data_IF_687962685014
#
_entry.id   IF_687962685014
#
_cell.length_a   1.000
_cell.length_b   1.000
_cell.length_c   1.000
_cell.angle_alpha   90.00
_cell.angle_beta   90.00
_cell.angle_gamma   90.00
#
_symmetry.space_group_name_H-M   'P 1'
#
loop_
_entity.id
_entity.type
_entity.pdbx_description
1 polymer ?
#
# COMPACT_ATOMS: atom_id res chain seq x y z
N UNK A 1 0.84 -24.70 41.80
CA UNK A 1 2.88 -24.29 41.41
C UNK A 1 2.67 -24.08 40.12
N UNK A 2 2.72 -23.23 38.81
CA UNK A 2 2.90 -23.43 37.94
C UNK A 2 4.50 -23.34 37.45
N UNK A 3 4.88 -24.02 37.09
CA UNK A 3 6.46 -24.70 36.25
C UNK A 3 6.78 -23.40 35.10
N UNK A 4 7.94 -22.79 35.24
CA UNK A 4 8.21 -21.29 34.37
C UNK A 4 8.52 -22.13 32.83
N UNK A 5 7.82 -21.78 32.06
CA UNK A 5 8.22 -22.14 30.31
C UNK A 5 9.29 -20.96 30.19
N UNK A 6 10.36 -21.81 30.51
CA UNK A 6 11.72 -20.80 29.56
C UNK A 6 11.53 -21.32 27.81
N UNK A 7 11.28 -19.56 27.65
CA UNK A 7 11.57 -19.25 26.00
C UNK A 7 12.79 -19.12 25.83
N UNK A 8 13.30 -20.12 25.37
CA UNK A 8 14.60 -20.38 24.74
C UNK A 8 14.30 -19.74 23.37
N UNK A 9 14.86 -18.57 22.89
CA UNK A 9 14.92 -18.46 21.32
C UNK A 9 15.98 -18.73 20.44
N UNK A 10 15.61 -20.10 19.90
CA UNK A 10 15.83 -20.75 19.33
C UNK A 10 16.77 -19.65 18.16
N UNK A 11 18.24 -19.75 17.83
CA UNK A 11 19.23 -18.71 17.45
C UNK A 11 18.62 -18.69 16.27
N UNK A 12 18.83 -17.46 15.60
CA UNK A 12 18.62 -17.54 13.57
C UNK A 12 19.64 -17.96 13.22
N UNK A 13 20.59 -18.22 13.29
CA UNK A 13 22.00 -19.51 13.10
C UNK A 13 21.97 -20.38 12.91
N UNK A 14 21.21 -21.58 14.20
CA UNK A 14 20.59 -22.56 14.13
C UNK A 14 19.73 -22.77 13.54
N UNK A 15 18.64 -22.40 13.35
CA UNK A 15 17.33 -22.27 12.19
C UNK A 15 17.98 -22.56 10.88
N UNK A 16 18.52 -21.48 10.40
CA UNK A 16 19.25 -21.22 8.91
C UNK A 16 20.42 -22.95 9.00
N UNK A 17 21.61 -23.06 9.33
CA UNK A 17 22.41 -23.77 9.08
C UNK A 17 21.59 -25.31 9.14
N UNK A 18 20.46 -25.53 10.12
CA UNK A 18 19.42 -26.83 9.77
C UNK A 18 19.08 -26.88 8.62
N UNK A 19 18.62 -25.32 8.31
CA UNK A 19 17.58 -25.88 6.44
C UNK A 19 18.65 -25.68 5.03
N UNK A 20 20.03 -25.47 5.33
CA UNK A 20 20.97 -25.03 4.20
C UNK A 20 22.22 -26.65 4.17
N UNK A 21 22.03 -27.30 5.58
CA UNK A 21 22.65 -28.74 5.60
C UNK A 21 21.92 -29.23 5.59
N UNK A 22 20.46 -29.75 5.40
CA UNK A 22 19.67 -30.24 5.14
C UNK A 22 19.51 -30.44 3.40
N UNK A 23 19.88 -29.87 2.31
CA UNK A 23 19.87 -29.79 1.07
C UNK A 23 21.25 -30.07 0.54
N UNK A 24 22.41 -30.33 1.31
CA UNK A 24 23.31 -30.69 0.65
C UNK A 24 23.85 -31.76 1.46
N UNK A 25 22.84 -33.06 1.95
CA UNK A 25 23.49 -33.70 2.77
C UNK A 25 22.87 -35.32 2.15
N UNK A 26 23.48 -36.36 2.05
CA UNK A 26 23.16 -37.26 1.25
C UNK A 26 22.40 -38.50 2.11
N UNK A 27 20.87 -38.25 1.89
CA UNK A 27 19.78 -38.78 2.68
C UNK A 27 20.37 -40.10 3.59
N UNK A 28 20.70 -39.77 5.32
CA UNK A 28 20.44 -40.69 5.78
C UNK A 28 19.67 -40.67 7.21
N UNK A 29 18.78 -41.42 7.32
CA UNK A 29 17.91 -41.37 8.53
C UNK A 29 18.21 -41.28 9.77
N UNK A 30 18.71 -40.77 10.66
CA UNK A 30 18.93 -40.64 12.07
C UNK A 30 18.78 -39.45 12.73
N UNK A 31 18.04 -39.78 14.09
CA UNK A 31 17.64 -39.19 15.05
C UNK A 31 18.55 -38.49 15.67
N UNK A 32 19.44 -37.46 15.36
CA UNK A 32 20.49 -36.30 16.25
C UNK A 32 20.60 -34.92 16.10
N UNK A 33 21.07 -34.51 17.36
CA UNK A 33 20.79 -32.71 17.26
C UNK A 33 21.50 -32.26 16.09
N UNK A 34 21.06 -31.43 14.93
CA UNK A 34 21.15 -31.11 13.68
C UNK A 34 21.94 -29.80 14.06
N UNK A 35 22.45 -29.05 15.15
CA UNK A 35 22.91 -28.04 15.16
C UNK A 35 24.38 -27.94 15.33
N UNK A 36 24.84 -29.19 16.30
CA UNK A 36 26.56 -29.42 16.23
C UNK A 36 26.99 -30.06 15.16
N UNK A 37 26.37 -30.90 14.61
CA UNK A 37 27.22 -31.58 13.12
C UNK A 37 27.06 -30.54 12.21
N UNK A 38 26.25 -29.47 11.96
CA UNK A 38 25.77 -28.64 10.77
C UNK A 38 27.15 -27.60 11.26
N UNK A 39 27.33 -27.15 11.81
CA UNK A 39 29.10 -26.64 12.19
C UNK A 39 29.89 -27.40 11.55
N UNK A 40 30.19 -28.24 12.41
CA UNK A 40 31.29 -29.07 12.46
C UNK A 40 31.25 -29.78 10.74
N UNK A 41 30.58 -30.11 10.01
CA UNK A 41 30.19 -30.23 8.96
C UNK A 41 30.91 -28.93 8.05
N UNK A 42 30.58 -27.72 8.16
CA UNK A 42 30.74 -26.55 7.36
C UNK A 42 31.99 -25.86 7.49
N UNK A 43 32.61 -26.11 9.06
CA UNK A 43 34.14 -26.17 9.02
C UNK A 43 35.27 -26.59 7.99
N UNK A 44 34.13 -27.58 7.67
CA UNK A 44 35.28 -28.65 7.01
C UNK A 44 35.53 -28.09 5.19
N UNK A 45 34.96 -27.02 4.61
CA UNK A 45 35.06 -26.09 4.08
C UNK A 45 34.72 -24.79 4.11
N UNK A 46 36.15 -24.07 4.22
CA UNK A 46 36.24 -22.37 4.87
C UNK A 46 35.73 -21.79 3.50
N UNK A 47 35.21 -22.13 2.28
CA UNK A 47 34.62 -20.94 0.83
C UNK A 47 33.74 -21.42 1.36
N UNK A 48 32.15 -22.30 1.72
CA UNK A 48 31.02 -22.24 1.87
C UNK A 48 30.88 -21.99 3.47
N UNK A 49 31.63 -21.56 4.22
CA UNK A 49 31.86 -21.28 5.60
C UNK A 49 31.84 -19.40 5.42
N UNK A 50 32.81 -19.28 5.16
CA UNK A 50 32.68 -17.71 4.40
C UNK A 50 31.54 -17.09 3.67
N UNK A 51 31.17 -17.82 2.77
CA UNK A 51 29.54 -17.39 1.75
C UNK A 51 28.45 -17.28 2.68
N UNK A 52 28.26 -18.22 3.54
CA UNK A 52 27.12 -18.49 4.76
C UNK A 52 27.40 -17.29 5.50
N UNK A 53 28.59 -17.28 6.12
CA UNK A 53 29.05 -15.87 7.53
C UNK A 53 28.68 -14.72 6.84
N UNK A 54 29.30 -14.27 5.05
CA UNK A 54 28.72 -13.12 4.16
C UNK A 54 27.49 -13.22 3.91
N UNK A 55 26.72 -14.18 3.38
CA UNK A 55 25.07 -14.09 3.52
C UNK A 55 24.16 -13.94 5.23
N UNK A 56 24.86 -14.50 6.20
CA UNK A 56 24.17 -14.06 7.43
C UNK A 56 24.31 -12.61 7.71
N UNK A 57 25.65 -12.09 7.39
CA UNK A 57 25.75 -10.83 7.68
C UNK A 57 25.48 -9.84 6.95
N UNK A 58 24.81 -10.24 5.81
CA UNK A 58 24.04 -9.47 4.63
C UNK A 58 22.57 -9.83 5.46
N UNK A 59 21.89 -10.92 5.70
CA UNK A 59 20.58 -11.03 6.27
C UNK A 59 20.73 -10.19 7.76
N UNK A 60 21.49 -10.49 8.86
CA UNK A 60 21.15 -9.60 9.63
C UNK A 60 21.51 -7.87 9.34
N UNK A 61 22.26 -7.20 8.93
CA UNK A 61 22.37 -5.68 7.90
C UNK A 61 20.63 -5.33 7.42
N UNK A 62 20.22 -6.43 6.74
CA UNK A 62 18.87 -6.40 6.41
C UNK A 62 17.57 -6.57 7.08
N UNK A 63 17.95 -7.19 8.20
CA UNK A 63 16.92 -7.28 9.39
C UNK A 63 16.77 -5.44 9.84
N UNK A 64 17.97 -5.25 10.08
CA UNK A 64 18.05 -3.86 10.66
C UNK A 64 17.54 -2.66 9.89
N UNK A 65 17.93 -2.82 8.51
CA UNK A 65 17.61 -1.57 7.98
C UNK A 65 16.25 -2.00 7.45
N UNK A 66 15.46 -2.88 7.70
CA UNK A 66 13.87 -3.09 7.57
C UNK A 66 13.16 -2.79 8.91
N UNK A 67 14.08 -3.10 9.90
CA UNK A 67 13.25 -2.89 11.66
C UNK A 67 13.32 -1.33 11.24
N UNK A 68 14.63 -0.69 11.07
CA UNK A 68 14.51 1.07 10.61
C UNK A 68 13.44 1.78 10.73
N UNK A 69 13.37 1.06 8.62
CA UNK A 69 12.08 1.74 7.97
C UNK A 69 10.89 1.79 8.03
N UNK A 70 10.18 0.18 9.30
CA UNK A 70 8.89 0.34 10.02
C UNK A 70 9.44 1.32 11.11
N UNK A 71 10.10 1.17 11.90
CA UNK A 71 10.36 2.16 13.34
C UNK A 71 9.79 3.23 12.81
N UNK A 72 10.50 4.02 11.86
CA UNK A 72 10.94 5.17 11.54
C UNK A 72 9.91 5.91 10.34
N UNK A 73 8.26 4.64 10.10
CA UNK A 73 6.99 5.21 9.88
C UNK A 73 5.97 5.36 11.16
N UNK A 74 6.33 4.20 11.95
CA UNK A 74 5.38 4.45 13.45
C UNK A 74 6.18 5.75 13.84
N UNK A 75 7.08 6.09 14.21
CA UNK A 75 7.65 7.22 14.49
C UNK A 75 7.61 8.61 14.02
N UNK A 76 7.25 8.52 12.76
CA UNK A 76 6.44 9.76 12.06
C UNK A 76 4.89 10.26 12.35
N UNK A 77 4.45 8.91 12.29
CA UNK A 77 2.87 9.06 12.56
C UNK A 77 2.66 9.75 13.87
N UNK A 78 3.89 9.23 15.23
CA UNK A 78 3.90 9.61 16.60
C UNK A 78 4.17 10.57 17.11
N UNK A 79 5.27 11.23 15.61
CA UNK A 79 5.32 12.75 15.76
C UNK A 79 4.47 13.60 14.93
N UNK A 80 3.45 13.20 14.63
CA UNK A 80 2.14 13.79 13.70
C UNK A 80 1.50 13.64 14.66
N UNK A 81 1.16 12.94 15.07
CA UNK A 81 0.32 12.97 16.61
C UNK A 81 0.48 13.48 17.95
N UNK A 82 2.16 13.73 18.14
CA UNK A 82 1.97 14.35 19.38
C UNK A 82 1.84 16.06 19.07
N UNK A 83 2.61 16.27 17.71
CA UNK A 83 2.90 18.09 17.48
C UNK A 83 1.07 18.33 16.96
N UNK A 84 0.38 17.51 16.13
CA UNK A 84 -0.60 18.13 16.48
C UNK A 84 -1.78 18.07 17.22
N UNK A 85 -1.44 16.63 17.89
CA UNK A 85 -2.56 16.78 19.47
C UNK A 85 -2.56 18.03 20.47
N UNK A 86 -1.10 19.06 19.93
CA UNK A 86 -0.98 20.12 21.22
C UNK A 86 -2.22 21.10 20.31
N UNK A 87 -2.95 20.93 19.27
CA UNK A 87 -3.91 21.82 18.45
C UNK A 87 -5.27 21.49 17.96
N UNK A 88 -4.85 20.03 17.90
CA UNK A 88 -6.62 19.01 17.40
C UNK A 88 -7.15 18.35 18.22
N UNK A 89 -8.23 18.79 18.94
CA UNK A 89 -9.21 17.52 19.73
C UNK A 89 -9.00 16.14 18.83
N UNK A 90 -9.00 16.46 17.74
CA UNK A 90 -8.82 14.67 16.69
C UNK A 90 -7.26 15.18 16.03
N UNK A 91 -6.93 14.27 15.71
CA UNK A 91 -5.46 14.09 14.53
C UNK A 91 -6.14 13.50 13.84
N UNK A 92 -5.95 14.10 12.86
CA UNK A 92 -6.47 12.98 11.26
C UNK A 92 -5.33 12.83 10.72
N UNK A 93 -4.65 11.07 10.32
CA UNK A 93 -3.70 10.91 9.83
C UNK A 93 -4.12 9.97 8.24
N UNK A 94 -3.17 9.95 7.31
CA UNK A 94 -3.38 9.74 5.90
C UNK A 94 -3.53 8.23 6.25
N UNK A 95 -4.89 7.68 5.42
CA UNK A 95 -5.56 6.16 4.88
C UNK A 95 -4.92 5.72 3.60
N UNK A 96 -5.52 4.51 3.51
CA UNK A 96 -4.84 4.30 2.23
C UNK A 96 -5.56 5.28 1.11
N UNK A 97 -7.18 5.29 1.40
CA UNK A 97 -7.80 5.92 0.88
C UNK A 97 -8.12 7.65 0.65
N UNK A 98 -7.08 7.94 2.00
CA UNK A 98 -7.28 9.57 2.17
C UNK A 98 -5.96 9.72 2.57
N UNK A 99 -5.41 11.11 2.26
CA UNK A 99 -4.23 11.91 1.99
C UNK A 99 -4.81 12.96 3.46
N UNK A 100 -3.85 13.03 4.14
CA UNK A 100 -3.63 14.15 5.11
C UNK A 100 -2.36 14.79 5.16
N UNK A 101 -2.49 15.99 5.35
CA UNK A 101 -0.86 16.88 5.66
C UNK A 101 -1.44 18.00 6.13
N UNK A 102 -0.59 18.57 7.04
CA UNK A 102 -0.30 19.73 7.55
C UNK A 102 1.02 20.58 7.64
N UNK A 103 0.03 22.08 8.06
CA UNK A 103 1.54 23.03 7.50
C UNK A 103 2.46 22.29 8.59
N UNK A 104 3.84 23.73 8.48
CA UNK A 104 4.84 23.38 9.03
C UNK A 104 4.16 23.51 11.10
N UNK A 105 3.33 24.12 11.11
CA UNK A 105 3.08 24.58 12.47
C UNK A 105 2.15 24.13 13.52
N UNK A 106 1.67 23.11 12.10
CA UNK A 106 0.62 22.05 12.68
C UNK A 106 -0.40 22.86 13.23
N UNK A 107 -0.93 24.05 12.80
CA UNK A 107 -2.59 24.72 13.08
C UNK A 107 -3.70 25.01 11.79
N UNK A 108 -2.90 24.46 10.76
CA UNK A 108 -3.50 24.02 9.89
C UNK A 108 -3.22 22.67 9.08
N UNK A 109 -4.35 22.26 8.27
CA UNK A 109 -4.21 20.38 7.41
C UNK A 109 -5.24 20.63 6.49
N UNK A 110 -4.96 19.80 5.22
CA UNK A 110 -5.57 19.56 4.07
C UNK A 110 -5.95 17.90 4.31
N UNK A 111 -7.07 17.40 3.85
CA UNK A 111 -7.44 16.06 3.90
C UNK A 111 -7.93 16.18 2.73
N UNK A 112 -7.72 15.29 1.75
CA UNK A 112 -8.02 14.87 0.41
C UNK A 112 -8.66 13.08 0.19
N UNK A 113 -10.10 13.42 0.06
CA UNK A 113 -10.65 11.86 0.60
C UNK A 113 -11.01 11.71 -1.06
N UNK A 114 -9.90 10.34 -1.30
CA UNK A 114 -10.07 9.82 -2.78
C UNK A 114 -11.17 9.06 -2.96
N UNK A 115 -11.70 8.02 -2.21
CA UNK A 115 -13.01 7.26 -1.89
C UNK A 115 -14.26 8.07 -2.38
N UNK A 116 -14.65 9.58 -1.74
CA UNK A 116 -16.26 10.17 -1.13
C UNK A 116 -15.66 11.18 -2.79
N UNK A 117 -14.31 11.72 -2.82
CA UNK A 117 -14.30 12.60 -4.26
C UNK A 117 -14.45 14.33 -2.96
N UNK A 118 -13.73 14.86 -1.95
CA UNK A 118 -13.80 15.55 -1.39
C UNK A 118 -12.76 16.11 -1.20
N UNK A 119 -12.09 17.26 -1.19
CA UNK A 119 -10.75 18.17 -0.79
C UNK A 119 -11.49 18.74 0.71
N UNK A 120 -11.02 18.57 1.92
CA UNK A 120 -11.23 19.45 3.10
C UNK A 120 -10.07 20.23 3.82
N UNK A 121 -9.98 21.45 3.67
CA UNK A 121 -8.95 21.92 4.50
C UNK A 121 -9.34 22.90 5.34
N UNK A 122 -8.89 22.96 6.43
CA UNK A 122 -8.99 23.10 7.66
C UNK A 122 -7.94 24.38 8.25
N UNK A 123 -8.28 25.05 9.35
CA UNK A 123 -7.29 26.08 9.86
C UNK A 123 -7.90 26.43 11.33
N UNK A 124 -6.75 26.28 12.57
CA UNK A 124 -7.06 26.82 13.52
C UNK A 124 -6.67 28.55 13.53
N UNK A 125 -6.34 28.57 12.73
CA UNK A 125 -6.16 30.79 12.77
C UNK A 125 -7.18 30.87 12.28
N UNK A 126 -8.39 31.63 12.75
CA UNK A 126 -9.43 31.84 12.72
C UNK A 126 -9.10 33.53 12.35
N UNK A 127 -7.96 34.13 12.46
CA UNK A 127 -7.60 35.36 11.97
C UNK A 127 -7.31 35.65 10.97
N UNK A 128 -6.97 34.47 9.93
CA UNK A 128 -6.02 34.63 9.15
C UNK A 128 -6.18 35.57 8.21
N UNK A 129 -6.02 35.73 6.98
CA UNK A 129 -6.00 37.01 6.27
C UNK A 129 -6.84 36.14 4.60
N UNK A 130 -7.80 36.40 4.40
CA UNK A 130 -8.28 36.43 3.41
C UNK A 130 -6.85 35.32 2.20
N UNK A 131 -6.24 36.36 2.24
CA UNK A 131 -4.89 35.63 1.07
C UNK A 131 -4.24 34.54 1.82
N UNK A 132 -4.03 34.63 3.12
CA UNK A 132 -3.42 33.32 3.69
C UNK A 132 -4.41 31.98 3.52
N UNK A 133 -5.60 31.96 3.32
CA UNK A 133 -6.45 30.88 3.06
C UNK A 133 -6.41 30.92 1.85
N UNK A 134 -6.03 31.68 1.13
CA UNK A 134 -6.03 31.26 -0.63
C UNK A 134 -4.90 30.98 -1.20
N UNK A 135 -3.69 31.01 -0.23
CA UNK A 135 -2.51 30.42 -0.63
C UNK A 135 -2.64 28.90 0.05
N UNK A 136 -3.17 28.82 1.02
CA UNK A 136 -3.54 27.32 1.30
C UNK A 136 -4.52 26.23 0.74
N UNK A 137 -5.47 27.20 0.21
CA UNK A 137 -6.43 26.39 -1.02
C UNK A 137 -5.52 25.92 -2.16
N UNK A 138 -4.54 27.15 -2.94
CA UNK A 138 -3.64 27.00 -4.02
C UNK A 138 -2.99 25.32 -3.78
N UNK A 139 -1.83 25.80 -2.25
CA UNK A 139 -1.01 24.81 -2.30
C UNK A 139 -1.62 23.15 -1.86
N UNK A 140 -3.26 23.21 -1.88
CA UNK A 140 -3.45 22.08 -1.14
C UNK A 140 -4.08 21.36 -2.47
N UNK A 141 -4.54 22.50 -3.49
CA UNK A 141 -5.43 22.00 -4.88
C UNK A 141 -4.16 21.76 -6.22
N UNK A 142 -2.89 22.33 -6.07
CA UNK A 142 -1.45 21.98 -6.59
C UNK A 142 -0.54 20.64 -6.38
N UNK A 143 -0.97 19.81 -4.68
CA UNK A 143 0.24 18.86 -4.64
C UNK A 143 0.09 18.22 -5.37
N UNK A 144 1.60 18.03 -5.77
CA UNK A 144 2.13 16.91 -6.23
C UNK A 144 2.02 15.59 -6.59
N UNK A 145 2.09 14.68 -7.70
CA UNK A 145 1.91 13.39 -7.20
C UNK A 145 3.51 12.94 -7.18
N UNK A 146 4.81 13.97 -6.96
CA UNK A 146 6.06 13.20 -6.25
C UNK A 146 6.67 13.98 -5.43
N UNK A 147 5.73 14.84 -4.50
CA UNK A 147 6.60 15.78 -3.14
C UNK A 147 6.90 14.75 -2.39
N UNK A 148 8.51 14.43 -1.86
CA UNK A 148 8.67 13.91 -0.76
C UNK A 148 8.35 14.27 0.99
N UNK A 149 7.88 15.47 0.89
CA UNK A 149 7.20 16.33 2.13
C UNK A 149 5.33 15.83 2.51
N UNK A 150 5.01 15.19 1.28
CA UNK A 150 3.31 14.93 1.59
C UNK A 150 3.29 13.56 1.84
N UNK A 151 4.93 12.65 1.27
CA UNK A 151 4.59 10.86 2.27
C UNK A 151 4.80 11.82 3.73
N UNK A 152 5.13 12.53 4.03
CA UNK A 152 5.50 12.87 5.15
C UNK A 152 4.33 13.98 6.30
N UNK A 153 3.65 13.67 5.73
CA UNK A 153 2.38 14.32 6.29
C UNK A 153 2.54 15.73 6.07
N UNK A 154 3.17 16.84 5.57
CA UNK A 154 3.52 17.66 5.38
C UNK A 154 2.72 18.64 4.07
N UNK A 155 2.13 19.88 3.99
CA UNK A 155 1.69 20.22 3.04
C UNK A 155 2.93 20.61 1.84
N UNK A 156 2.60 20.49 0.64
CA UNK A 156 3.72 20.50 -0.48
C UNK A 156 4.28 21.86 -0.37
N UNK A 157 5.48 22.42 -0.34
CA UNK A 157 5.97 23.40 -0.42
C UNK A 157 6.24 23.85 -2.06
N UNK A 158 6.53 23.09 -2.80
CA UNK A 158 6.81 23.21 -4.66
C UNK A 158 5.56 24.19 -5.22
N UNK A 159 5.68 25.56 -5.35
CA UNK A 159 4.98 26.06 -6.45
C UNK A 159 4.98 25.85 -7.35
N UNK A 160 3.64 25.32 -8.05
CA UNK A 160 3.36 24.95 -9.59
C UNK A 160 2.27 26.00 -10.10
N UNK A 161 2.05 26.20 -11.12
CA UNK A 161 1.13 26.86 -11.76
C UNK A 161 -0.14 26.44 -11.94
N UNK A 162 -0.97 26.68 -11.32
CA UNK A 162 -2.27 25.68 -11.57
C UNK A 162 -2.62 24.01 -10.77
N UNK A 163 -3.41 24.13 -11.26
CA UNK A 163 -3.59 22.00 -11.12
C UNK A 163 -3.24 21.08 -11.68
N UNK A 164 -1.77 21.07 -11.69
CA UNK A 164 -1.27 19.83 -12.49
C UNK A 164 -0.84 18.15 -11.89
N UNK A 165 -0.72 18.62 -10.73
CA UNK A 165 -0.51 17.25 -9.76
C UNK A 165 -1.72 16.11 -9.44
N UNK A 166 -1.99 15.45 -8.42
CA UNK A 166 -1.98 14.91 -7.80
C UNK A 166 -4.06 14.89 -8.00
N UNK A 167 -4.56 16.35 -8.18
CA UNK A 167 -5.64 16.54 -8.16
C UNK A 167 -6.09 17.36 -9.61
N UNK A 168 -5.47 16.70 -10.79
CA UNK A 168 -5.78 17.59 -11.86
C UNK A 168 -6.70 16.81 -12.56
N UNK A 169 -7.43 17.42 -13.16
CA UNK A 169 -8.57 17.44 -13.71
C UNK A 169 -9.70 17.33 -13.11
N UNK A 170 -10.17 17.26 -11.69
CA UNK A 170 -10.67 16.38 -10.91
C UNK A 170 -11.54 17.84 -10.08
N UNK A 171 -11.53 18.90 -10.07
CA UNK A 171 -11.57 20.27 -9.84
C UNK A 171 -12.41 20.96 -10.64
N UNK A 172 -13.63 21.45 -10.50
CA UNK A 172 -14.51 22.31 -11.39
C UNK A 172 -14.87 23.60 -10.25
N UNK A 173 -14.75 24.53 -10.85
CA UNK A 173 -14.96 25.89 -9.79
C UNK A 173 -16.30 25.97 -10.33
N UNK A 174 -17.06 27.29 -9.37
CA UNK A 174 -18.47 27.38 -8.94
C UNK A 174 -19.10 27.71 -10.63
N UNK A 175 -18.72 27.66 -11.58
CA UNK A 175 -19.35 28.01 -13.17
C UNK A 175 -19.21 26.32 -13.64
N UNK A 176 -18.47 25.28 -13.05
CA UNK A 176 -19.05 24.58 -13.38
C UNK A 176 -17.37 23.74 -14.48
N UNK A 177 -16.61 24.88 -14.49
CA UNK A 177 -15.32 24.96 -15.44
C UNK A 177 -14.13 23.87 -14.71
N UNK A 178 -13.68 23.47 -15.41
CA UNK A 178 -12.12 22.60 -14.92
C UNK A 178 -11.31 23.42 -14.21
N UNK A 179 -10.90 23.37 -13.27
CA UNK A 179 -9.58 24.29 -13.01
C UNK A 179 -8.11 23.92 -13.11
N UNK A 180 -7.78 24.37 -14.14
CA UNK A 180 -6.23 23.52 -14.67
C UNK A 180 -5.48 24.51 -14.50
N UNK A 181 -5.46 25.65 -14.84
CA UNK A 181 -4.53 26.92 -15.16
C UNK A 181 -4.38 27.88 -14.02
N UNK A 182 -3.16 28.62 -13.32
CA UNK A 182 -2.86 28.96 -12.06
C UNK A 182 -3.98 30.06 -12.03
N UNK A 183 -4.07 31.27 -12.97
CA UNK A 183 -5.57 32.50 -12.98
C UNK A 183 -6.81 31.65 -12.27
N UNK A 184 -7.31 30.32 -12.85
CA UNK A 184 -8.66 29.80 -12.76
C UNK A 184 -8.39 29.12 -10.96
N UNK A 185 -7.19 28.91 -10.81
CA UNK A 185 -7.10 28.16 -9.32
C UNK A 185 -7.27 29.39 -8.52
N UNK A 186 -6.15 30.72 -8.46
CA UNK A 186 -6.47 31.61 -7.88
C UNK A 186 -7.81 32.33 -7.66
N UNK A 187 -8.48 32.38 -8.85
CA UNK A 187 -10.02 33.08 -8.79
C UNK A 187 -10.97 32.37 -8.46
N UNK A 188 -10.84 30.81 -7.93
CA UNK A 188 -11.64 29.63 -7.75
C UNK A 188 -11.32 30.03 -5.88
N UNK A 189 -9.99 29.56 -5.52
CA UNK A 189 -9.81 29.88 -4.20
C UNK A 189 -9.90 31.10 -3.43
N UNK A 190 -9.90 32.08 -4.58
CA UNK A 190 -10.39 33.86 -3.67
C UNK A 190 -11.92 33.16 -3.54
N UNK A 191 -12.37 32.60 -4.32
CA UNK A 191 -13.80 32.40 -4.46
C UNK A 191 -14.39 31.63 -3.09
N UNK A 192 -13.46 30.60 -3.26
CA UNK A 192 -13.63 29.79 -1.97
C UNK A 192 -13.51 30.32 -0.72
N UNK A 193 -11.99 30.80 -0.25
CA UNK A 193 -11.98 32.35 0.60
C UNK A 193 -13.35 32.97 0.87
N UNK A 194 -13.94 33.61 0.35
CA UNK A 194 -14.99 34.19 0.44
C UNK A 194 -16.50 33.88 0.43
N UNK A 195 -16.60 32.54 0.08
CA UNK A 195 -18.16 32.15 0.02
C UNK A 195 -18.26 30.75 0.43
N UNK A 196 -16.93 30.26 0.61
CA UNK A 196 -17.61 28.70 1.15
C UNK A 196 -16.26 27.96 2.94
N UNK A 197 -16.27 29.24 3.51
CA UNK A 197 -15.65 29.29 4.77
C UNK A 197 -16.85 28.82 5.25
N UNK A 198 -16.55 27.94 6.29
CA UNK A 198 -17.31 27.68 7.41
C UNK A 198 -16.92 27.68 8.75
N UNK A 199 -17.25 27.83 10.20
CA UNK A 199 -16.37 28.17 11.11
C UNK A 199 -17.15 26.93 12.07
N UNK A 200 -16.32 26.26 12.82
CA UNK A 200 -16.61 24.83 13.32
C UNK A 200 -16.21 24.76 14.67
N UNK A 201 -16.62 24.58 15.43
CA UNK A 201 -15.81 24.23 16.83
C UNK A 201 -15.38 22.69 17.24
N UNK A 202 -14.18 22.96 17.39
CA UNK A 202 -13.97 21.36 18.15
C UNK A 202 -14.17 21.08 19.32
N UNK A 203 -14.10 19.90 19.78
CA UNK A 203 -13.95 19.63 21.32
C UNK A 203 -13.60 19.92 22.48
N UNK A 204 -12.65 20.40 21.97
CA UNK A 204 -11.69 21.22 23.18
C UNK A 204 -12.21 22.72 22.71
N UNK A 205 -13.35 23.37 22.02
CA UNK A 205 -13.75 24.76 22.36
C UNK A 205 -12.98 25.53 21.17
N UNK A 206 -12.08 24.97 20.79
CA UNK A 206 -11.14 26.12 19.43
C UNK A 206 -12.15 26.01 18.43
N UNK A 207 -12.18 27.26 17.90
CA UNK A 207 -12.88 27.68 16.36
C UNK A 207 -11.89 27.33 15.48
N UNK A 208 -12.77 26.87 14.30
CA UNK A 208 -11.88 26.34 13.09
C UNK A 208 -12.67 26.44 12.21
N UNK A 209 -11.74 27.51 11.09
CA UNK A 209 -11.63 27.39 9.73
C UNK A 209 -11.65 26.59 8.92
N UNK A 210 -13.09 26.31 7.70
CA UNK A 210 -13.03 24.92 7.44
C UNK A 210 -13.71 25.30 5.63
N UNK A 211 -12.59 24.75 4.94
CA UNK A 211 -13.07 25.39 3.43
C UNK A 211 -13.74 23.31 2.90
N UNK A 212 -14.64 23.03 2.36
CA UNK A 212 -15.15 22.02 1.60
C UNK A 212 -15.36 21.55 -0.23
N UNK A 213 -14.58 21.54 -0.93
CA UNK A 213 -14.39 21.39 -2.08
C UNK A 213 -14.27 20.03 -2.86
N UNK A 214 -15.87 19.50 -3.35
CA UNK A 214 -16.70 18.79 -4.06
C UNK A 214 -15.67 18.34 -5.12
N UNK A 215 -15.26 17.05 -4.79
CA UNK A 215 -14.34 16.87 -6.67
C UNK A 215 -15.01 16.38 -7.94
N UNK A 216 -15.20 16.62 -8.98
CA UNK A 216 -15.95 16.44 -9.76
C UNK A 216 -16.60 14.78 -10.18
N UNK A 217 -18.13 14.42 -10.20
CA UNK A 217 -18.73 13.34 -10.36
C UNK A 217 -17.56 12.00 -10.80
N UNK A 218 -16.77 12.94 -12.18
CA UNK A 218 -16.06 11.51 -12.25
C UNK A 218 -14.59 11.39 -11.74
N UNK A 219 -14.57 12.25 -10.61
CA UNK A 219 -13.00 12.33 -10.16
C UNK A 219 -11.91 10.41 -10.02
N UNK A 220 -12.57 9.81 -10.18
CA UNK A 220 -12.31 8.42 -9.98
C UNK A 220 -11.69 7.87 -11.38
N UNK A 221 -12.46 8.27 -12.43
CA UNK A 221 -12.13 7.71 -14.07
C UNK A 221 -11.12 8.98 -14.31
N UNK A 222 -10.66 9.91 -14.22
CA UNK A 222 -10.08 10.83 -14.23
C UNK A 222 -8.67 10.44 -14.09
N UNK A 223 -8.55 10.15 -12.49
CA UNK A 223 -7.25 9.46 -11.94
C UNK A 223 -6.75 8.32 -12.23
N UNK A 224 -7.59 7.41 -12.59
CA UNK A 224 -7.85 6.13 -13.31
C UNK A 224 -6.90 6.80 -14.27
N UNK A 225 -7.14 7.06 -15.34
CA UNK A 225 -6.70 7.68 -16.47
C UNK A 225 -5.40 8.37 -16.69
N UNK A 226 -4.79 8.88 -15.37
CA UNK A 226 -2.99 9.67 -15.13
C UNK A 226 -2.39 8.01 -15.18
N UNK A 227 -2.80 7.10 -14.20
CA UNK A 227 -2.04 5.98 -14.30
C UNK A 227 -2.18 5.44 -15.77
N UNK A 228 -2.70 5.04 -16.63
CA UNK A 228 -3.28 3.97 -17.33
C UNK A 228 -1.71 3.67 -18.00
N UNK A 229 -0.83 4.38 -18.52
CA UNK A 229 0.18 4.68 -19.45
C UNK A 229 0.87 3.01 -18.87
N UNK A 230 1.04 3.78 -17.39
CA UNK A 230 2.10 2.72 -16.50
C UNK A 230 1.41 1.27 -16.10
N UNK A 231 0.02 1.39 -15.96
CA UNK A 231 -0.62 0.11 -15.65
C UNK A 231 -0.16 -1.01 -17.57
N UNK A 232 -0.47 -0.25 -18.39
CA UNK A 232 -0.11 -0.73 -19.49
C UNK A 232 1.01 -1.86 -19.81
N UNK A 233 1.65 -0.57 -19.14
CA UNK A 233 3.75 -1.36 -19.58
C UNK A 233 3.77 -2.39 -18.54
N UNK A 234 3.01 -2.02 -17.35
CA UNK A 234 3.03 -3.57 -15.98
C UNK A 234 2.33 -4.96 -16.84
N UNK A 235 0.70 -4.59 -17.67
CA UNK A 235 0.37 -5.37 -17.92
C UNK A 235 1.08 -6.54 -19.54
N UNK A 236 1.89 -5.24 -20.21
CA UNK A 236 2.20 -6.24 -21.28
C UNK A 236 3.85 -6.95 -20.91
N UNK A 237 4.33 -6.32 -19.96
CA UNK A 237 5.56 -6.64 -18.92
C UNK A 237 5.51 -8.07 -18.41
N UNK A 238 4.24 -7.92 -17.57
CA UNK A 238 3.60 -9.18 -16.73
C UNK A 238 2.95 -10.35 -17.25
N UNK A 239 1.79 -9.73 -18.17
CA UNK A 239 0.78 -10.30 -18.52
C UNK A 239 -0.37 -10.60 -17.88
N UNK A 240 -0.30 -9.58 -17.17
CA UNK A 240 -1.26 -9.67 -16.45
C UNK A 240 -2.92 -8.28 -17.17
N UNK A 241 -4.30 -8.95 -16.97
CA UNK A 241 -5.17 -8.31 -17.12
C UNK A 241 -5.07 -7.09 -16.81
N UNK A 242 -5.18 -6.07 -17.88
CA UNK A 242 -4.83 -4.72 -17.57
C UNK A 242 -6.06 -3.74 -16.29
N UNK A 243 -7.53 -4.19 -16.88
CA UNK A 243 -8.46 -3.96 -15.98
C UNK A 243 -8.37 -4.96 -14.68
N UNK A 244 -8.08 -5.78 -14.15
CA UNK A 244 -7.49 -6.14 -12.78
C UNK A 244 -6.91 -5.92 -12.02
N UNK A 245 -5.64 -4.99 -12.65
CA UNK A 245 -4.08 -3.98 -12.27
C UNK A 245 -4.78 -2.74 -11.91
N UNK A 246 -6.08 -2.50 -12.34
CA UNK A 246 -6.49 -1.66 -12.41
C UNK A 246 -7.64 -1.22 -11.44
N UNK A 247 -8.81 -2.56 -11.30
CA UNK A 247 -9.75 -2.81 -10.36
C UNK A 247 -8.57 -2.81 -8.71
N UNK A 248 -7.64 -3.41 -8.40
CA UNK A 248 -6.56 -3.97 -7.34
C UNK A 248 -6.50 -2.03 -7.01
N UNK A 249 -6.21 -1.74 -8.22
CA UNK A 249 -5.65 -0.04 -7.26
C UNK A 249 -6.50 0.72 -6.91
N UNK A 250 -7.89 0.66 -7.57
CA UNK A 250 -9.24 1.28 -7.22
C UNK A 250 -9.49 0.71 -5.90
N UNK A 251 -9.50 -0.74 -5.88
CA UNK A 251 -9.78 -1.15 -4.47
C UNK A 251 -8.83 -0.77 -3.08
N UNK A 252 -7.27 -1.01 -3.48
CA UNK A 252 -5.95 -0.72 -2.19
C UNK A 252 -6.34 0.76 -1.99
N UNK A 253 -6.17 1.85 -2.71
CA UNK A 253 -5.74 3.31 -2.59
C UNK A 253 -7.09 4.10 -2.99
N UNK A 254 -7.79 3.71 -3.97
CA UNK A 254 -8.87 4.86 -5.02
C UNK A 254 -7.66 6.13 -5.76
N UNK A 255 -6.06 4.83 -6.27
CA UNK A 255 -5.55 5.69 -7.16
C UNK A 255 -4.69 6.79 -6.22
N UNK A 256 -4.93 6.82 -5.20
CA UNK A 256 -4.42 7.75 -4.18
C UNK A 256 -2.41 7.24 -3.98
N UNK A 257 -1.40 7.80 -5.08
CA UNK A 257 -0.33 7.62 -4.92
C UNK A 257 0.66 7.84 -3.33
N UNK A 258 0.32 8.11 -2.35
CA UNK A 258 0.72 8.48 -1.14
C UNK A 258 -0.29 7.37 -0.03
N UNK A 259 -0.74 6.57 -0.31
CA UNK A 259 -1.64 5.75 0.64
C UNK A 259 -0.51 4.81 1.17
N UNK A 260 -1.34 4.79 2.79
CA UNK A 260 -0.49 4.11 3.49
C UNK A 260 -1.41 3.24 4.52
N UNK A 261 -0.79 2.37 4.57
CA UNK A 261 -1.91 1.44 5.90
C UNK A 261 -1.40 1.29 6.76
N UNK A 262 -1.83 0.58 8.41
CA UNK A 262 -1.59 0.69 9.84
C UNK A 262 -0.42 -0.46 9.46
N UNK A 263 -0.86 -1.58 8.52
CA UNK A 263 0.34 -2.37 8.66
C UNK A 263 0.75 -1.85 7.14
N UNK A 264 1.82 -1.84 7.85
CA UNK A 264 2.89 -0.80 6.38
C UNK A 264 2.88 -1.72 4.79
N UNK A 265 1.96 -1.06 4.40
CA UNK A 265 1.50 -1.33 2.65
C UNK A 265 1.32 0.13 2.07
N UNK A 266 2.53 0.74 0.86
CA UNK A 266 2.68 1.80 0.42
C UNK A 266 2.29 1.85 -1.15
N UNK A 267 1.60 3.07 -1.58
CA UNK A 267 1.40 3.72 -2.78
C UNK A 267 -0.01 2.60 -3.39
N UNK A 268 -0.01 2.79 -4.90
CA UNK A 268 -1.18 2.36 -5.17
C UNK A 268 -1.89 1.25 -5.49
N UNK A 269 -0.90 0.12 -5.15
CA UNK A 269 -1.37 -0.99 -5.23
C UNK A 269 -0.63 -1.83 -3.64
N UNK A 270 -0.47 -1.05 -2.49
CA UNK A 270 -0.29 -1.07 -1.19
C UNK A 270 0.45 -2.55 -0.88
N UNK A 271 1.36 -2.72 -1.73
CA UNK A 271 2.98 -3.25 -1.32
C UNK A 271 3.44 -3.64 -0.24
N UNK A 272 2.92 -4.38 0.36
CA UNK A 272 3.93 -4.08 2.06
C UNK A 272 5.32 -5.15 1.76
N UNK A 273 6.26 -3.89 2.01
CA UNK A 273 7.61 -4.52 1.98
C UNK A 273 8.39 -5.85 2.13
N UNK A 274 7.93 -5.91 3.36
CA UNK A 274 8.50 -7.69 3.88
C UNK A 274 8.43 -9.31 3.22
N UNK A 275 6.39 -8.66 2.13
CA UNK A 275 6.13 -10.25 2.02
C UNK A 275 5.70 -9.72 0.35
N UNK A 276 5.29 -9.04 0.24
CA UNK A 276 4.80 -9.25 -1.27
C UNK A 276 5.94 -8.48 -2.02
N UNK A 277 6.69 -7.13 -1.52
CA UNK A 277 7.76 -6.55 -1.86
C UNK A 277 9.01 -7.35 -1.74
N UNK A 278 9.71 -8.00 -0.90
CA UNK A 278 10.79 -9.18 -0.67
C UNK A 278 10.09 -9.79 -2.07
N UNK A 279 8.95 -10.84 -1.80
CA UNK A 279 8.86 -12.04 -3.26
C UNK A 279 9.33 -11.70 -4.58
N UNK A 280 8.69 -10.05 -4.92
CA UNK A 280 9.19 -9.36 -6.25
C UNK A 280 10.94 -9.44 -6.62
N UNK A 281 11.47 -8.34 -4.88
CA UNK A 281 12.80 -8.56 -5.17
C UNK A 281 13.61 -9.48 -5.67
N UNK A 282 12.95 -10.59 -4.63
CA UNK A 282 14.06 -11.73 -5.34
C UNK A 282 13.66 -12.87 -6.73
N UNK A 283 12.00 -12.91 -6.54
CA UNK A 283 12.29 -13.71 -7.68
C UNK A 283 11.69 -13.06 -9.08
N UNK A 284 11.49 -12.14 -9.06
CA UNK A 284 10.81 -11.47 -10.65
C UNK A 284 12.47 -10.25 -11.15
N UNK A 285 12.95 -9.57 -9.71
CA UNK A 285 13.79 -8.38 -10.27
C UNK A 285 15.46 -8.59 -10.52
N UNK A 286 15.30 -10.38 -9.01
CA UNK A 286 16.80 -10.63 -9.03
C UNK A 286 18.02 -10.27 -8.73
N UNK A 287 16.95 -9.10 -7.16
CA UNK A 287 17.42 -8.33 -6.27
C UNK A 287 17.25 -8.89 -4.78
N UNK A 288 18.62 -8.19 -4.13
CA UNK A 288 18.32 -9.16 -2.54
C UNK A 288 17.57 -8.01 -1.81
N UNK A 289 17.28 -8.28 -0.59
CA UNK A 289 16.61 -7.30 0.20
C UNK A 289 14.93 -6.83 -0.12
N UNK A 290 14.35 -5.63 -0.07
CA UNK A 290 13.19 -5.65 -0.17
C UNK A 290 12.60 -4.01 -0.46
N UNK A 291 11.72 -3.31 -1.09
CA UNK A 291 11.86 -2.26 -1.83
C UNK A 291 11.66 -1.12 -0.25
N UNK A 292 12.09 -0.21 -0.49
CA UNK A 292 12.47 0.93 0.28
C UNK A 292 10.84 1.73 -0.13
N UNK A 293 10.38 2.51 0.80
CA UNK A 293 9.22 3.04 0.73
C UNK A 293 9.38 4.38 0.17
N UNK A 294 10.68 5.19 -0.31
CA UNK A 294 10.34 5.83 -1.53
C UNK A 294 10.26 4.84 -2.81
N UNK A 295 10.99 4.06 -2.99
CA UNK A 295 10.65 3.05 -4.19
C UNK A 295 8.80 2.57 -4.26
N UNK A 296 8.47 2.62 -3.15
CA UNK A 296 6.65 2.32 -3.07
C UNK A 296 6.35 3.71 -3.51
N UNK A 297 6.64 4.56 -3.18
CA UNK A 297 5.65 5.88 -3.67
C UNK A 297 6.22 6.42 -4.58
N UNK A 298 6.84 5.73 -5.87
CA UNK A 298 7.20 6.22 -7.54
C UNK A 298 5.63 5.52 -7.63
N UNK A 299 4.54 6.13 -8.79
CA UNK A 299 3.98 5.41 -9.21
C UNK A 299 3.73 4.30 -9.79
N UNK A 300 5.30 4.53 -10.60
CA UNK A 300 5.45 3.52 -11.95
C UNK A 300 5.92 2.14 -11.22
N UNK A 301 6.83 2.61 -10.14
CA UNK A 301 7.47 1.14 -9.60
C UNK A 301 6.79 0.72 -8.85
N UNK A 302 5.46 0.87 -8.05
CA UNK A 302 4.99 0.35 -7.32
C UNK A 302 3.75 -0.47 -8.42
N UNK A 303 2.78 0.17 -9.11
CA UNK A 303 2.53 -0.49 -10.26
C UNK A 303 2.84 -1.68 -10.43
N UNK A 304 4.65 -1.39 -11.19
CA UNK A 304 5.23 -2.39 -11.81
C UNK A 304 5.18 -4.08 -10.92
N UNK A 305 5.72 -3.21 -9.78
CA UNK A 305 5.71 -4.19 -8.23
C UNK A 305 4.27 -5.20 -8.39
N UNK A 306 3.44 -4.28 -7.99
CA UNK A 306 2.45 -4.91 -7.45
C UNK A 306 1.53 -6.11 -8.90
N UNK A 307 2.13 -5.83 -9.67
CA UNK A 307 1.53 -6.32 -11.32
C UNK A 307 2.45 -7.57 -11.23
N UNK A 308 3.84 -7.31 -11.32
CA UNK A 308 4.89 -8.28 -10.88
C UNK A 308 4.09 -9.68 -9.87
N UNK A 309 3.82 -9.05 -8.67
CA UNK A 309 3.05 -10.03 -7.56
C UNK A 309 1.73 -10.66 -8.01
N UNK A 310 0.90 -9.81 -9.21
CA UNK A 310 0.26 -10.81 -9.20
C UNK A 310 0.33 -11.98 -10.12
N UNK A 311 1.11 -11.68 -11.08
CA UNK A 311 1.92 -12.82 -11.95
C UNK A 311 2.75 -13.98 -11.07
N UNK A 312 3.12 -13.63 -9.86
CA UNK A 312 3.69 -14.70 -9.09
C UNK A 312 2.25 -15.45 -8.51
N UNK A 313 1.66 -14.35 -7.92
CA UNK A 313 0.71 -15.34 -7.35
C UNK A 313 -0.20 -16.32 -8.42
N UNK A 314 -0.65 -15.76 -9.64
CA UNK A 314 -0.76 -17.09 -11.12
C UNK A 314 0.08 -17.73 -11.09
N UNK A 315 1.05 -17.42 -11.38
CA UNK A 315 2.38 -18.63 -12.39
C UNK A 315 3.26 -19.43 -11.71
N UNK A 316 3.64 -19.17 -9.79
CA UNK A 316 3.79 -19.78 -9.04
C UNK A 316 3.16 -20.53 -7.90
N UNK A 317 2.40 -19.54 -7.45
CA UNK A 317 1.71 -20.19 -6.25
C UNK A 317 0.60 -20.74 -6.29
N UNK A 318 -0.54 -20.32 -7.56
CA UNK A 318 -1.50 -20.50 -7.50
C UNK A 318 -1.57 -21.93 -9.04
N UNK A 319 -0.49 -21.65 -9.46
CA UNK A 319 -0.18 -22.96 -10.62
C UNK A 319 -0.99 -23.92 -11.24
N UNK A 320 -1.45 -24.38 -9.53
CA UNK A 320 -2.30 -25.96 -9.95
C UNK A 320 -3.42 -25.84 -10.00
N UNK A 321 -3.95 -24.36 -10.49
CA UNK A 321 -5.79 -24.05 -10.65
C UNK A 321 -5.42 -24.48 -11.83
N UNK A 322 -6.36 -25.15 -12.70
CA UNK A 322 -6.44 -25.14 -14.08
C UNK A 322 -7.27 -24.49 -14.70
N UNK A 323 -8.93 -24.13 -13.99
CA UNK A 323 -9.38 -23.50 -14.73
C UNK A 323 -9.14 -21.73 -14.59
N UNK A 324 -8.69 -21.16 -15.72
CA UNK A 324 -8.64 -19.97 -15.15
C UNK A 324 -9.67 -18.81 -14.83
N UNK A 325 -10.74 -18.77 -14.69
CA UNK A 325 -11.66 -18.22 -14.02
C UNK A 325 -11.65 -18.15 -12.48
N UNK A 326 -11.33 -19.08 -12.25
CA UNK A 326 -11.08 -19.94 -10.92
C UNK A 326 -9.88 -19.39 -10.21
N UNK A 327 -8.50 -19.40 -10.87
CA UNK A 327 -7.80 -19.15 -10.35
C UNK A 327 -7.83 -17.45 -10.38
N UNK A 328 -8.31 -16.68 -11.22
CA UNK A 328 -8.25 -15.21 -10.99
C UNK A 328 -8.69 -14.93 -9.96
N UNK A 329 -10.12 -15.73 -9.43
CA UNK A 329 -10.97 -15.47 -8.42
C UNK A 329 -9.74 -15.72 -6.81
N UNK A 330 -8.74 -17.09 -6.77
CA UNK A 330 -8.00 -17.14 -5.98
C UNK A 330 -6.75 -16.22 -5.94
N UNK A 331 -6.19 -15.53 -7.03
CA UNK A 331 -5.17 -14.90 -7.26
C UNK A 331 -5.64 -13.14 -6.34
N UNK A 332 -7.29 -12.95 -7.17
CA UNK A 332 -7.92 -11.82 -6.09
C UNK A 332 -7.55 -12.01 -4.72
N UNK A 333 -7.84 -13.26 -3.67
CA UNK A 333 -8.09 -13.78 -2.57
C UNK A 333 -6.65 -13.78 -2.06
N UNK A 334 -5.64 -13.91 -2.76
CA UNK A 334 -4.01 -14.02 -2.35
C UNK A 334 -3.87 -12.87 -2.42
N UNK A 335 -3.93 -12.10 -3.33
CA UNK A 335 -3.66 -10.87 -3.09
C UNK A 335 -3.70 -9.87 -1.89
N UNK A 336 -4.62 -9.81 -1.48
CA UNK A 336 -4.95 -9.35 0.21
C UNK A 336 -4.81 -10.03 1.24
N UNK A 337 -5.04 -11.81 1.35
CA UNK A 337 -5.36 -12.43 2.45
C UNK A 337 -3.92 -13.57 2.35
N UNK A 338 -3.23 -13.45 0.96
CA UNK A 338 -2.13 -14.69 1.28
C UNK A 338 -2.73 -15.77 0.89
N UNK A 339 -1.60 -16.51 -0.66
CA UNK A 339 -1.58 -17.74 -0.55
C UNK A 339 -2.38 -19.05 -0.29
N UNK A 340 -1.78 -19.08 1.19
CA UNK A 340 -1.85 -19.92 2.36
C UNK A 340 -3.30 -19.84 2.66
N UNK A 341 -4.40 -18.52 3.33
CA UNK A 341 -5.23 -18.70 3.62
C UNK A 341 -6.58 -18.70 2.23
N UNK A 342 -5.77 -19.09 1.16
CA UNK A 342 -6.71 -19.47 0.00
C UNK A 342 -7.06 -20.82 0.07
N UNK A 343 -5.43 -21.90 0.50
CA UNK A 343 -5.59 -22.74 0.42
C UNK A 343 -6.92 -23.62 1.66
N UNK A 344 -6.29 -23.40 3.14
CA UNK A 344 -7.13 -22.92 4.41
C UNK A 344 -8.81 -22.89 4.22
N UNK A 345 -9.30 -22.18 3.28
CA UNK A 345 -10.17 -21.64 2.45
C UNK A 345 -11.10 -23.08 1.76
N UNK A 346 -10.37 -23.72 1.33
CA UNK A 346 -10.72 -24.91 0.44
C UNK A 346 -10.22 -26.58 0.99
N UNK A 347 -9.74 -26.59 2.40
CA UNK A 347 -9.56 -27.28 3.16
C UNK A 347 -8.24 -27.56 3.55
N UNK A 348 -7.05 -26.65 3.68
CA UNK A 348 -6.05 -26.57 4.92
C UNK A 348 -4.95 -27.25 3.91
N UNK A 349 -4.40 -28.32 3.25
CA UNK A 349 -3.50 -28.60 2.57
C UNK A 349 -3.82 -27.93 0.88
N UNK A 350 -2.44 -28.08 0.25
CA UNK A 350 -1.88 -27.60 -0.66
C UNK A 350 -2.85 -28.67 -1.80
N UNK A 351 -2.52 -29.87 -2.01
CA UNK A 351 -3.10 -30.56 -2.83
C UNK A 351 -4.70 -30.92 -2.81
N UNK A 352 -5.02 -31.06 -1.45
CA UNK A 352 -6.23 -31.07 -1.26
C UNK A 352 -7.48 -29.95 -1.60
N UNK A 353 -6.75 -28.76 -1.20
CA UNK A 353 -7.58 -27.54 -1.95
C UNK A 353 -7.44 -27.17 -3.11
N UNK A 354 -6.38 -27.52 -3.86
CA UNK A 354 -5.97 -27.63 -5.56
C UNK A 354 -7.05 -28.64 -6.08
N UNK A 355 -7.12 -30.00 -5.71
CA UNK A 355 -8.22 -30.81 -5.46
C UNK A 355 -9.29 -30.46 -5.62
N UNK A 356 -10.00 -30.06 -4.36
CA UNK A 356 -11.72 -29.21 -4.31
C UNK A 356 -11.88 -28.35 -5.23
N UNK A 357 -10.40 -27.04 -5.18
CA UNK A 357 -10.73 -26.00 -6.23
C UNK A 357 -11.14 -26.38 -7.68
N UNK A 358 -10.37 -27.46 -8.52
CA UNK A 358 -10.48 -27.99 -9.43
C UNK A 358 -11.47 -28.82 -9.62
N UNK A 359 -12.21 -28.70 -9.16
CA UNK A 359 -13.70 -29.55 -9.19
C UNK A 359 -14.46 -29.02 -8.65
N UNK A 360 -14.42 -27.56 -8.75
CA UNK A 360 -15.53 -26.30 -8.75
C UNK A 360 -15.78 -25.75 -10.06
N UNK A 361 -16.85 -25.14 -10.36
CA UNK A 361 -16.75 -24.25 -11.49
C UNK A 361 -16.40 -22.33 -10.77
N UNK A 362 -15.83 -21.57 -11.78
CA UNK A 362 -15.74 -20.75 -11.43
C UNK A 362 -16.08 -20.30 -10.70
N UNK A 363 -17.96 -20.04 -10.56
CA UNK A 363 -18.68 -19.56 -9.95
C UNK A 363 -18.92 -19.94 -8.32
N UNK A 364 -18.83 -21.50 -7.99
CA UNK A 364 -18.59 -22.08 -6.74
C UNK A 364 -17.09 -21.64 -6.06
N UNK A 365 -16.44 -21.52 -7.02
CA UNK A 365 -14.79 -20.97 -6.38
C UNK A 365 -14.96 -19.69 -5.77
N UNK A 366 -15.74 -18.46 -6.36
CA UNK A 366 -16.15 -17.40 -6.40
C UNK A 366 -17.04 -17.19 -4.85
N UNK A 367 -18.20 -18.05 -5.01
CA UNK A 367 -18.98 -17.81 -3.83
C UNK A 367 -17.74 -18.54 -2.51
N UNK A 368 -17.29 -19.60 -2.74
CA UNK A 368 -16.66 -19.97 -1.71
C UNK A 368 -15.89 -19.02 -1.03
N UNK A 369 -15.07 -18.27 -1.75
CA UNK A 369 -14.00 -17.44 -1.36
C UNK A 369 -14.71 -16.01 -0.47
N UNK A 370 -15.62 -15.65 -1.40
CA UNK A 370 -16.68 -14.86 -0.50
C UNK A 370 -17.35 -14.62 1.17
N UNK A 371 -17.67 -16.53 1.47
CA UNK A 371 -18.77 -17.01 2.71
C UNK A 371 -17.54 -18.12 3.41
N UNK A 372 -16.46 -18.51 2.79
CA UNK A 372 -15.73 -19.38 3.71
C UNK A 372 -14.25 -18.90 3.83
N UNK A 373 -13.41 -18.01 3.12
CA UNK A 373 -12.25 -17.68 3.63
C UNK A 373 -12.10 -17.20 4.90
N UNK A 374 -10.95 -17.72 5.70
CA UNK A 374 -11.15 -17.01 7.11
C UNK A 374 -10.91 -15.67 7.43
N UNK A 375 -10.23 -14.65 6.69
CA UNK A 375 -10.12 -13.55 6.76
C UNK A 375 -11.75 -12.65 6.37
N UNK A 376 -12.31 -11.96 7.17
CA UNK A 376 -13.67 -11.60 6.78
C UNK A 376 -13.00 -9.98 5.61
N UNK A 377 -12.13 -9.61 6.03
CA UNK A 377 -11.79 -8.49 4.78
C UNK A 377 -11.17 -9.02 3.60
N UNK A 378 -10.36 -9.95 3.35
CA UNK A 378 -10.58 -10.96 1.96
C UNK A 378 -11.96 -11.50 1.39
N UNK A 379 -12.75 -11.72 2.73
CA UNK A 379 -14.07 -12.14 1.60
C UNK A 379 -15.28 -10.29 1.07
N UNK A 380 -15.05 -9.58 1.86
CA UNK A 380 -15.13 -8.16 1.01
C UNK A 380 -14.68 -7.65 0.24
N UNK A 381 -13.02 -8.16 -0.30
CA UNK A 381 -11.92 -7.64 -0.50
C UNK A 381 -12.55 -8.29 -2.52
N UNK A 382 -12.57 -9.22 -2.06
CA UNK A 382 -13.19 -10.17 -3.49
C UNK A 382 -14.33 -9.98 -4.15
N UNK A 383 -15.28 -9.38 -2.96
CA UNK A 383 -16.21 -8.39 -3.69
C UNK A 383 -16.13 -7.34 -4.80
N UNK A 384 -15.47 -6.48 -3.83
CA UNK A 384 -14.89 -5.36 -4.69
C UNK A 384 -14.30 -5.05 -5.53
N UNK A 385 -12.95 -5.79 -5.79
CA UNK A 385 -12.27 -6.26 -6.75
C UNK A 385 -12.90 -6.68 -8.11
N UNK A 386 -13.81 -7.84 -7.81
CA UNK A 386 -14.72 -8.10 -9.14
C UNK A 386 -15.56 -6.99 -9.15
N UNK A 387 -16.27 -6.52 -8.55
CA UNK A 387 -16.86 -5.08 -8.83
C UNK A 387 -16.46 -3.88 -10.24
N UNK A 388 -14.87 -3.73 -9.14
CA UNK A 388 -14.48 -2.88 -9.91
C UNK A 388 -13.27 -3.25 -11.41
N UNK A 389 -13.27 -4.83 -11.31
CA UNK A 389 -12.68 -5.53 -12.58
C UNK A 389 -13.56 -5.04 -13.81
N UNK A 390 -15.19 -5.33 -13.30
CA UNK A 390 -16.21 -4.59 -14.22
C UNK A 390 -16.14 -3.70 -14.69
N UNK A 391 -16.25 -2.27 -13.73
CA UNK A 391 -16.10 -1.29 -13.96
C UNK A 391 -14.91 -0.70 -14.94
N UNK A 392 -13.59 -1.59 -15.10
CA UNK A 392 -12.41 -0.60 -15.81
C UNK A 392 -12.57 -2.39 -17.20
N UNK A 393 -12.91 -3.39 -17.20
CA UNK A 393 -12.75 -3.45 -18.36
C UNK A 393 -13.56 -2.89 -19.89
N UNK A 394 -14.26 -1.76 -19.89
CA UNK A 394 -14.51 -0.84 -21.13
C UNK A 394 -13.57 0.10 -21.39
N UNK A 395 -12.33 0.46 -20.36
CA UNK A 395 -11.40 1.88 -20.33
C UNK A 395 -10.15 0.91 -20.99
N UNK A 396 -9.88 -0.42 -21.03
CA UNK A 396 -8.54 -1.09 -21.09
C UNK A 396 -8.98 -1.78 -22.46
#
# INVERSE_FOLDING_TARGET
MPYPIRSGSLDRRQALLGMTALALMPWRESKADTSEESATWLAKFPALERQFNDAMATLDEWGGQAQTSLSDYDALFEAVRSKAGAYWSEVKLSQPKRLVAYDQAYRSRAEIDFEHGAVIIETLDTHASTDALVELIKRTLSTPVDDPSVDQGQLSRKKRDGIQGLLKGQVVDQEGRNVRFAWRTDRYAKWLATHRVETERQANGKKVLKVNIPLSKNHLGVRAKQFMPSVEKASRHHKVDPALIMAIISTESSFNPYAVSHIPAFGLMQIVPRTAGKDVFHRVYKRTGMPSKTFLFDPRKNIDAGTAYLALLDTVYLKGIRNPKSRRWCVIAAYNGGAGNVFKAFGGGRSSALARINALSAQAVYQHLRTRHPAGETRRYVLKVGKAHQRFKPLV
#
